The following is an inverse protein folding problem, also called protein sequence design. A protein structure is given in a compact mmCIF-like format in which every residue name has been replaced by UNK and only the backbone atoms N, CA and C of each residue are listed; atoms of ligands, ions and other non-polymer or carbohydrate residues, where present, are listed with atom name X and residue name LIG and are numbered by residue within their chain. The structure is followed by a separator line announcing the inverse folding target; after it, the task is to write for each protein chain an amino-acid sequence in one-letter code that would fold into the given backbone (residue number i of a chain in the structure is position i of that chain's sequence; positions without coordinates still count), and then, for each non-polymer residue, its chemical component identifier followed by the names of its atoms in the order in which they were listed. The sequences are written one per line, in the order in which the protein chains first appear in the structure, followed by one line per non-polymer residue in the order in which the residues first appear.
data_IF_082999026394
#
_entry.id   IF_082999026394
#
_cell.length_a   1.000
_cell.length_b   1.000
_cell.length_c   1.000
_cell.angle_alpha   90.00
_cell.angle_beta   90.00
_cell.angle_gamma   90.00
#
_symmetry.space_group_name_H-M   'P 1'
#
loop_
_entity.id
_entity.type
_entity.pdbx_description
1 polymer ?
#
# COMPACT_ATOMS: atom_id res chain seq x y z
N UNK A 1 17.07 5.31 9.50
CA UNK A 1 16.15 4.88 8.50
C UNK A 1 14.91 6.40 8.30
N UNK A 2 15.13 6.97 7.56
CA UNK A 2 14.05 7.92 7.56
C UNK A 2 12.38 7.63 6.78
N UNK A 3 11.57 7.05 7.71
CA UNK A 3 10.75 6.76 6.75
C UNK A 3 10.31 7.25 5.59
N UNK A 4 9.76 6.94 4.36
CA UNK A 4 10.16 7.51 3.01
C UNK A 4 8.05 8.02 3.13
N UNK A 5 8.04 8.54 4.21
CA UNK A 5 6.53 9.02 4.49
C UNK A 5 6.31 10.31 3.17
N UNK A 6 7.52 10.89 3.19
CA UNK A 6 7.23 12.23 2.13
C UNK A 6 6.44 12.00 1.06
N UNK A 7 6.93 10.11 0.38
CA UNK A 7 7.00 9.94 -1.11
C UNK A 7 5.15 9.35 -1.03
N UNK A 8 5.42 8.85 0.26
CA UNK A 8 3.39 8.47 0.33
C UNK A 8 2.49 8.69 0.78
N UNK A 9 2.60 10.46 1.20
CA UNK A 9 1.85 11.27 1.66
C UNK A 9 2.19 12.72 0.93
N UNK A 10 1.00 13.30 0.44
CA UNK A 10 1.01 14.30 -0.33
C UNK A 10 0.02 15.38 0.59
N UNK A 11 0.74 16.09 1.09
CA UNK A 11 -0.04 17.33 1.92
C UNK A 11 -0.32 18.85 1.08
N UNK A 12 -1.50 18.87 0.97
CA UNK A 12 -2.13 20.23 0.10
C UNK A 12 -1.89 21.16 1.52
N UNK A 13 -1.89 22.38 1.32
CA UNK A 13 -2.23 23.59 2.23
C UNK A 13 -3.17 23.76 3.32
N UNK A 14 -4.32 23.39 2.43
CA UNK A 14 -5.50 23.20 3.06
C UNK A 14 -5.56 21.82 4.18
N UNK A 15 -4.56 21.47 4.72
CA UNK A 15 -4.64 19.82 5.69
C UNK A 15 -5.55 18.76 4.76
N UNK A 16 -5.50 18.77 3.60
CA UNK A 16 -5.82 17.31 2.89
C UNK A 16 -4.80 16.64 2.63
N UNK A 17 -4.31 15.52 3.43
CA UNK A 17 -3.16 14.49 2.90
C UNK A 17 -3.91 13.16 1.79
N UNK A 18 -3.11 13.04 0.72
CA UNK A 18 -3.37 11.94 -0.28
C UNK A 18 -1.95 10.69 0.08
N UNK A 19 -2.63 9.89 0.14
CA UNK A 19 -1.94 8.67 0.45
C UNK A 19 -2.01 7.98 -0.74
N UNK A 20 -0.91 7.40 -1.62
CA UNK A 20 0.00 6.63 -2.85
C UNK A 20 0.93 6.17 -2.46
N UNK A 21 0.96 4.48 -2.95
CA UNK A 21 1.90 4.18 -3.06
C UNK A 21 2.58 3.37 -4.05
N UNK A 22 3.90 3.20 -5.04
CA UNK A 22 3.87 2.59 -5.96
C UNK A 22 4.45 1.30 -6.14
N UNK A 23 4.21 0.36 -4.78
CA UNK A 23 4.32 -1.28 -4.82
C UNK A 23 5.72 -1.63 -4.41
N UNK A 24 6.78 -0.22 -4.40
CA UNK A 24 7.94 -0.50 -4.11
C UNK A 24 8.13 -1.55 -2.68
N UNK A 25 8.78 -2.47 -2.68
CA UNK A 25 9.01 -3.44 -1.79
C UNK A 25 10.71 -3.40 -1.93
N UNK A 26 11.57 -3.13 -0.94
CA UNK A 26 13.07 -3.80 -0.97
C UNK A 26 13.18 -3.64 -2.54
N UNK A 27 14.38 -4.98 -3.01
CA UNK A 27 14.35 -5.22 -4.51
C UNK A 27 13.33 -6.42 -5.11
N UNK A 28 11.88 -5.92 -4.59
CA UNK A 28 10.61 -6.78 -5.14
C UNK A 28 10.34 -5.57 -6.41
N UNK A 29 10.30 -6.37 -7.99
CA UNK A 29 9.55 -5.54 -9.02
C UNK A 29 8.27 -4.77 -8.34
N UNK A 30 8.22 -3.53 -8.22
CA UNK A 30 6.76 -2.72 -8.10
C UNK A 30 5.41 -3.69 -8.90
N UNK A 31 5.69 -4.13 -10.29
CA UNK A 31 4.74 -4.79 -11.00
C UNK A 31 4.10 -5.86 -10.42
N UNK A 32 4.91 -6.73 -9.41
CA UNK A 32 4.61 -8.26 -9.35
C UNK A 32 3.46 -7.49 -7.82
N UNK A 33 3.71 -6.33 -7.16
CA UNK A 33 2.44 -6.16 -6.28
C UNK A 33 1.63 -5.29 -6.81
N UNK A 34 1.85 -4.34 -8.09
CA UNK A 34 0.89 -3.82 -8.45
C UNK A 34 -0.24 -4.89 -9.53
N UNK A 35 0.18 -5.87 -9.90
CA UNK A 35 -0.45 -7.08 -10.39
C UNK A 35 -1.27 -8.13 -9.24
N UNK A 36 -0.48 -8.17 -8.41
CA UNK A 36 -1.28 -9.07 -7.33
C UNK A 36 -2.64 -8.38 -6.33
N UNK A 37 -2.19 -7.06 -5.95
CA UNK A 37 -3.27 -6.03 -5.65
C UNK A 37 -4.40 -5.75 -6.62
N UNK A 38 -4.22 -5.41 -8.54
CA UNK A 38 -5.05 -5.44 -9.28
C UNK A 38 -6.06 -6.42 -9.24
N UNK A 39 -5.47 -7.63 -8.99
CA UNK A 39 -6.24 -9.14 -9.07
C UNK A 39 -6.67 -9.38 -7.83
N UNK A 40 -6.60 -9.08 -6.14
CA UNK A 40 -6.96 -9.62 -5.57
C UNK A 40 -7.53 -8.61 -4.33
N UNK A 41 -7.27 -7.05 -4.78
CA UNK A 41 -7.28 -6.22 -3.75
C UNK A 41 -8.84 -6.16 -4.22
N UNK A 42 -9.79 -5.85 -2.75
CA UNK A 42 -11.10 -5.51 -2.76
C UNK A 42 -11.17 -3.80 -2.45
N UNK A 43 -11.07 -3.56 -1.64
CA UNK A 43 -11.10 -1.59 -1.91
C UNK A 43 -10.00 -1.06 -2.29
N UNK A 44 -9.24 -1.97 -2.73
CA UNK A 44 -8.07 -1.04 -3.38
C UNK A 44 -8.09 -0.31 -4.76
N UNK A 45 -7.72 0.88 -4.64
CA UNK A 45 -7.87 2.00 -6.35
C UNK A 45 -6.55 1.48 -6.53
N UNK A 46 -6.15 1.21 -8.30
CA UNK A 46 -4.97 1.28 -8.88
C UNK A 46 -5.17 2.30 -10.08
N UNK A 47 -4.22 3.26 -9.82
CA UNK A 47 -3.91 4.08 -11.25
C UNK A 47 -2.73 4.53 -11.59
N UNK A 48 -2.44 5.16 -12.41
CA UNK A 48 -0.84 5.11 -12.91
C UNK A 48 -0.13 5.89 -12.31
N UNK A 49 -0.39 6.33 -11.31
CA UNK A 49 0.08 6.90 -9.91
C UNK A 49 0.72 5.92 -8.95
N UNK A 50 -0.01 4.58 -8.85
CA UNK A 50 -0.08 3.78 -7.87
C UNK A 50 -1.31 2.89 -7.18
N UNK A 51 -0.97 2.62 -6.10
CA UNK A 51 -2.00 2.24 -5.55
C UNK A 51 -2.54 3.37 -4.57
N UNK A 52 -4.13 3.89 -4.49
CA UNK A 52 -4.42 5.08 -3.94
C UNK A 52 -5.12 3.86 -2.91
N UNK A 53 -4.63 4.84 -1.37
CA UNK A 53 -4.58 4.40 -0.15
C UNK A 53 -5.60 5.17 0.61
N UNK A 54 -5.69 6.36 0.39
CA UNK A 54 -7.27 7.32 0.48
C UNK A 54 -6.25 8.76 1.09
N UNK A 55 -7.64 9.84 1.14
CA UNK A 55 -7.30 10.93 1.68
C UNK A 55 -8.27 11.32 2.67
N UNK A 56 -7.33 11.91 3.30
CA UNK A 56 -7.56 12.13 4.85
C UNK A 56 -7.46 13.57 5.07
N UNK A 57 -8.51 14.84 5.61
CA UNK A 57 -7.84 15.75 6.22
C UNK A 57 -6.73 15.62 7.44
N UNK A 58 -5.83 16.14 8.05
CA UNK A 58 -4.46 15.88 9.10
C UNK A 58 -5.20 15.67 10.39
N UNK A 59 -6.25 16.51 10.72
CA UNK A 59 -7.33 17.08 11.79
C UNK A 59 -7.84 15.17 12.02
N UNK A 60 -8.25 14.63 11.21
CA UNK A 60 -8.77 13.49 11.74
C UNK A 60 -8.08 11.97 11.45
N UNK A 61 -6.79 11.96 11.42
CA UNK A 61 -5.78 11.09 11.32
C UNK A 61 -6.16 10.32 12.60
N UNK A 62 -6.64 10.49 13.86
CA UNK A 62 -7.13 10.03 14.73
C UNK A 62 -8.62 9.41 15.31
N UNK A 63 -9.02 9.89 14.57
CA UNK A 63 -10.32 9.59 14.59
C UNK A 63 -10.93 8.03 13.82
N UNK A 64 -10.68 7.33 14.38
CA UNK A 64 -11.05 5.89 14.26
C UNK A 64 -12.80 5.41 14.31
N UNK A 65 -13.30 6.26 14.71
CA UNK A 65 -15.07 5.93 14.27
C UNK A 65 -15.87 7.17 13.34
N UNK A 66 -14.77 7.77 12.61
CA UNK A 66 -15.14 8.27 10.97
C UNK A 66 -14.81 7.20 10.03
N UNK A 67 -15.82 6.85 9.45
CA UNK A 67 -16.05 6.30 8.34
C UNK A 67 -14.83 6.16 7.56
N UNK A 68 -14.67 7.58 7.24
CA UNK A 68 -13.39 7.59 5.73
C UNK A 68 -11.75 7.21 6.28
N UNK A 69 -11.72 7.48 7.74
CA UNK A 69 -10.49 6.99 8.68
C UNK A 69 -10.60 5.37 8.40
N UNK A 70 -11.69 4.98 8.85
CA UNK A 70 -11.98 3.14 8.82
C UNK A 70 -11.73 2.74 7.14
N UNK A 71 -12.46 3.26 6.67
CA UNK A 71 -12.04 2.76 5.11
C UNK A 71 -10.39 3.11 4.96
N UNK A 72 -9.57 4.10 5.21
CA UNK A 72 -8.38 3.94 5.32
C UNK A 72 -7.43 3.26 5.66
N UNK A 73 -7.62 2.77 6.96
CA UNK A 73 -7.17 1.97 7.71
C UNK A 73 -7.77 0.48 6.88
N UNK A 74 -8.37 0.11 6.84
CA UNK A 74 -8.47 -0.94 6.14
C UNK A 74 -8.29 -1.60 4.56
N UNK A 75 -7.86 -0.19 3.78
CA UNK A 75 -7.24 -0.02 2.72
C UNK A 75 -5.55 -0.36 3.08
N UNK A 76 -5.05 0.05 3.88
CA UNK A 76 -3.86 0.11 4.69
C UNK A 76 -3.43 -1.57 4.96
N UNK A 77 -4.42 -1.87 5.77
CA UNK A 77 -3.84 -3.23 6.42
C UNK A 77 -3.81 -4.64 4.80
N UNK A 78 -5.21 -4.24 4.05
CA UNK A 78 -5.37 -5.06 2.78
C UNK A 78 -4.08 -5.36 1.95
N UNK A 79 -3.45 -3.96 1.52
CA UNK A 79 -2.27 -3.20 1.14
C UNK A 79 -1.53 -4.25 1.47
N UNK A 80 -1.14 -4.12 3.05
CA UNK A 80 0.15 -4.28 3.51
C UNK A 80 0.01 -6.04 3.28
N UNK A 81 -0.80 -6.94 3.50
CA UNK A 81 -0.95 -8.20 4.15
C UNK A 81 -0.69 -8.79 2.01
N UNK A 82 -1.39 -7.70 1.34
CA UNK A 82 -0.63 -7.96 -0.52
C UNK A 82 0.20 -7.89 -0.79
N UNK A 83 1.34 -7.13 0.34
CA UNK A 83 2.63 -6.68 -0.08
C UNK A 83 3.30 -7.89 0.44
N UNK A 84 3.02 -8.55 1.67
CA UNK A 84 3.74 -9.93 2.32
C UNK A 84 3.43 -10.98 1.52
N UNK A 85 1.87 -10.75 0.77
CA UNK A 85 2.01 -12.20 0.10
C UNK A 85 3.04 -12.04 -1.09
N UNK A 86 3.07 -10.82 -1.91
CA UNK A 86 4.47 -11.19 -2.49
C UNK A 86 5.86 -11.47 -2.20
N UNK A 87 5.92 -11.13 -1.05
CA UNK A 87 7.35 -11.68 0.04
C UNK A 87 7.43 -13.05 -0.36
N UNK A 88 6.24 -13.29 0.18
CA UNK A 88 6.25 -15.03 0.50
C UNK A 88 6.53 -15.78 -1.13
N UNK A 89 5.51 -15.58 -2.11
CA UNK A 89 5.24 -16.44 -3.14
C UNK A 89 6.87 -16.12 -3.45
N UNK A 90 8.25 -14.91 -3.84
CA UNK A 90 9.21 -14.71 -4.07
C UNK A 90 10.21 -15.87 -3.03
N UNK A 91 10.04 -15.92 -2.04
CA UNK A 91 10.97 -16.77 -0.89
C UNK A 91 10.62 -18.18 -1.29
N UNK A 92 9.26 -18.21 -1.32
CA UNK A 92 9.05 -19.42 -1.69
C UNK A 92 9.48 -20.66 -3.13
N UNK A 93 9.62 -19.72 -3.87
CA UNK A 93 9.88 -19.56 -5.25
C UNK A 93 11.75 -20.30 -5.37
N UNK A 94 12.23 -19.33 -4.88
CA UNK A 94 13.94 -19.39 -4.63
C UNK A 94 13.75 -20.58 -3.70
N UNK A 95 13.44 -20.69 -2.29
CA UNK A 95 13.63 -22.08 -1.81
C UNK A 95 13.37 -23.41 -2.71
N UNK A 96 12.30 -23.74 -3.71
CA UNK A 96 12.05 -24.78 -4.83
C UNK A 96 13.42 -24.44 -5.52
N UNK A 97 13.51 -23.84 -5.88
CA UNK A 97 14.94 -23.76 -6.72
C UNK A 97 16.11 -23.97 -6.02
N UNK A 98 16.21 -24.27 -4.85
CA UNK A 98 17.55 -24.19 -3.74
C UNK A 98 17.44 -25.75 -3.92
N UNK A 99 15.99 -26.23 -3.99
CA UNK A 99 16.62 -27.67 -3.45
C UNK A 99 16.29 -28.74 -4.99
N UNK A 100 16.41 -28.24 -5.83
CA UNK A 100 16.23 -29.00 -7.23
C UNK A 100 17.68 -28.77 -7.68
#
# INVERSE_FOLDING_TARGET
MQYNVDKYAQFSPDGIVKFTHNGKIGNFKSADVMNKVKKYGDCLNVSDKGVELGILHINKLLFLDDKEVSEFVYKLIEYALLREDVRRDKRNKVRILSVL
#
